data_IF_518084561947
#
_entry.id   IF_518084561947
#
_cell.length_a   1.000
_cell.length_b   1.000
_cell.length_c   1.000
_cell.angle_alpha   90.00
_cell.angle_beta   90.00
_cell.angle_gamma   90.00
#
_symmetry.space_group_name_H-M   'P 1'
#
loop_
_entity.id
_entity.type
_entity.pdbx_description
1 polymer ?
#
# COMPACT_ATOMS: atom_id res chain seq x y z
N UNK A 1 16.59 -36.96 6.69
CA UNK A 1 15.81 -36.08 5.82
C UNK A 1 14.90 -35.49 6.58
N UNK A 2 15.20 -34.69 7.63
CA UNK A 2 13.91 -34.02 7.98
C UNK A 2 13.03 -33.15 7.19
N UNK A 3 12.08 -33.19 6.50
CA UNK A 3 11.33 -32.71 5.63
C UNK A 3 10.62 -31.17 6.61
N UNK A 4 10.69 -30.30 6.50
CA UNK A 4 10.16 -28.89 7.25
C UNK A 4 8.57 -29.17 6.61
N UNK A 5 7.63 -28.92 7.12
CA UNK A 5 6.78 -28.47 6.67
C UNK A 5 5.96 -26.80 6.84
N UNK A 6 6.36 -25.96 5.56
CA UNK A 6 6.47 -24.40 6.18
C UNK A 6 4.58 -24.50 5.82
N UNK A 7 3.85 -23.63 6.85
CA UNK A 7 2.67 -23.30 6.11
C UNK A 7 2.60 -21.81 6.06
N UNK A 8 1.91 -21.89 5.03
CA UNK A 8 1.74 -20.62 4.65
C UNK A 8 0.49 -19.57 5.25
N UNK A 9 0.98 -18.66 5.42
CA UNK A 9 -0.07 -17.88 5.99
C UNK A 9 -0.95 -16.87 5.03
N UNK A 10 -1.90 -16.98 5.52
CA UNK A 10 -2.92 -16.18 4.59
C UNK A 10 -2.28 -14.49 4.62
N UNK A 11 -1.78 -13.90 3.27
CA UNK A 11 -1.29 -12.67 3.25
C UNK A 11 -2.03 -11.59 3.67
N UNK A 12 -1.93 -10.48 4.10
CA UNK A 12 -2.79 -9.23 4.06
C UNK A 12 -3.28 -9.17 3.05
N UNK A 13 -4.43 -8.44 2.55
CA UNK A 13 -5.11 -7.97 1.39
C UNK A 13 -4.57 -6.36 1.73
N UNK A 14 -4.92 -5.46 0.45
CA UNK A 14 -5.63 -4.00 0.54
C UNK A 14 -6.27 -3.96 -0.65
N UNK A 15 -7.50 -3.41 -0.68
CA UNK A 15 -8.37 -3.11 -1.70
C UNK A 15 -9.13 -1.55 -1.78
N UNK A 16 -9.17 -1.06 -2.93
CA UNK A 16 -9.63 0.45 -2.79
C UNK A 16 -10.19 0.81 -4.26
N UNK A 17 -10.12 2.38 -4.07
CA UNK A 17 -10.79 2.94 -5.42
C UNK A 17 -9.30 4.27 -6.05
N UNK A 18 -8.95 4.14 -6.48
CA UNK A 18 -8.57 5.11 -7.29
C UNK A 18 -9.29 6.44 -7.87
N UNK A 19 -9.35 7.43 -7.78
CA UNK A 19 -10.03 9.26 -8.15
C UNK A 19 -9.18 9.83 -8.22
N UNK A 20 -9.56 10.63 -9.29
CA UNK A 20 -8.71 11.57 -9.94
C UNK A 20 -9.08 12.98 -8.99
N UNK A 21 -8.77 14.17 -8.97
CA UNK A 21 -8.64 14.99 -8.33
C UNK A 21 -10.86 15.50 -8.56
N UNK A 22 -11.16 15.48 -10.07
CA UNK A 22 -12.41 15.78 -10.02
C UNK A 22 -13.75 14.40 -9.55
N UNK A 23 -12.95 13.57 -8.86
CA UNK A 23 -13.66 12.40 -8.57
C UNK A 23 -13.98 11.75 -8.92
N UNK A 24 -13.53 11.31 -10.19
CA UNK A 24 -13.68 10.42 -11.65
C UNK A 24 -12.70 9.27 -11.17
N UNK A 25 -13.05 7.93 -11.37
CA UNK A 25 -12.59 6.60 -11.01
C UNK A 25 -11.53 6.96 -11.82
N UNK A 26 -9.89 6.41 -11.70
CA UNK A 26 -8.97 6.47 -12.48
C UNK A 26 -8.45 5.10 -12.88
N UNK A 27 -8.42 4.67 -14.17
CA UNK A 27 -8.16 2.98 -14.14
C UNK A 27 -6.77 3.26 -15.23
N UNK A 28 -6.16 1.98 -14.57
CA UNK A 28 -4.54 2.05 -15.15
C UNK A 28 -4.02 2.18 -14.13
N UNK A 29 -3.85 3.04 -12.83
CA UNK A 29 -2.63 3.63 -11.59
C UNK A 29 -2.16 2.04 -11.36
N UNK A 30 -0.88 2.40 -10.65
CA UNK A 30 -0.20 1.77 -10.10
C UNK A 30 -0.40 1.92 -8.55
N UNK A 31 -0.80 0.87 -7.87
CA UNK A 31 -0.29 0.85 -6.56
C UNK A 31 0.24 -0.16 -6.01
N UNK A 32 1.40 0.50 -5.20
CA UNK A 32 2.77 0.04 -4.79
C UNK A 32 2.13 0.06 -3.12
N UNK A 33 2.67 -1.51 -2.58
CA UNK A 33 2.34 -1.78 -1.06
C UNK A 33 4.27 -1.51 -0.61
N UNK A 34 4.79 -0.70 -0.02
CA UNK A 34 6.02 -0.87 -0.18
C UNK A 34 6.45 -0.92 1.52
N UNK A 35 7.53 -1.89 2.00
CA UNK A 35 7.47 -2.11 3.43
C UNK A 35 8.23 -0.80 3.89
N UNK A 36 7.81 -0.16 5.27
CA UNK A 36 8.39 0.64 5.64
C UNK A 36 9.84 0.88 5.90
N UNK A 37 10.68 0.00 5.89
CA UNK A 37 11.86 -0.41 6.26
C UNK A 37 12.50 0.15 5.01
N UNK A 38 11.92 -0.69 3.76
CA UNK A 38 12.65 -0.35 2.83
C UNK A 38 12.60 0.83 1.80
N UNK A 39 10.68 1.68 1.99
CA UNK A 39 10.72 3.14 1.49
C UNK A 39 11.79 3.64 2.55
N UNK A 40 12.21 3.62 3.69
CA UNK A 40 12.82 4.54 4.52
C UNK A 40 14.51 4.61 4.07
N UNK A 41 14.69 3.02 3.12
CA UNK A 41 16.24 3.02 2.63
C UNK A 41 16.50 3.67 1.37
N UNK A 42 15.11 4.64 0.66
CA UNK A 42 15.12 4.92 -0.41
C UNK A 42 15.05 4.29 -1.90
N UNK A 43 14.61 2.80 -1.37
CA UNK A 43 14.82 2.04 -2.43
C UNK A 43 13.58 2.59 -3.50
N UNK A 44 13.45 2.36 -5.14
CA UNK A 44 12.45 2.37 -6.02
C UNK A 44 11.12 1.71 -5.38
N UNK A 45 9.83 2.31 -5.15
CA UNK A 45 8.15 1.66 -4.92
C UNK A 45 8.49 0.72 -5.85
N UNK A 46 9.05 0.97 -7.53
CA UNK A 46 8.03 0.56 -8.50
C UNK A 46 8.98 -1.40 -8.18
N UNK A 47 10.08 -1.55 -7.68
CA UNK A 47 10.80 -2.73 -7.83
C UNK A 47 10.95 -3.30 -6.37
N UNK A 48 10.54 -2.47 -5.13
CA UNK A 48 10.85 -3.22 -3.96
C UNK A 48 9.51 -3.10 -2.92
N UNK A 49 8.25 -3.84 -4.23
CA UNK A 49 6.90 -3.61 -3.39
C UNK A 49 6.14 -4.61 -3.55
N UNK A 50 5.05 -5.12 -3.58
CA UNK A 50 3.79 -5.43 -3.87
C UNK A 50 2.49 -4.75 -4.41
N UNK A 51 2.76 -4.77 -5.77
CA UNK A 51 1.41 -4.00 -6.69
C UNK A 51 0.47 -4.63 -7.05
N UNK A 52 -0.82 -3.59 -7.78
CA UNK A 52 -1.76 -3.78 -8.41
C UNK A 52 -1.61 -2.64 -9.14
N UNK A 53 -2.49 -3.19 -10.95
CA UNK A 53 -2.70 -1.91 -11.26
C UNK A 53 -4.77 -1.73 -11.07
N UNK A 54 -5.43 -0.48 -10.99
CA UNK A 54 -6.52 0.11 -11.24
C UNK A 54 -7.49 -0.47 -12.14
N UNK A 55 -8.68 -1.10 -12.29
CA UNK A 55 -9.27 -1.40 -13.26
C UNK A 55 -10.15 -0.38 -13.85
N UNK A 56 -10.91 -0.92 -14.71
CA UNK A 56 -11.85 0.47 -15.59
C UNK A 56 -12.82 1.53 -14.85
N UNK A 57 -13.13 0.94 -13.53
CA UNK A 57 -13.80 1.31 -12.66
C UNK A 57 -12.82 1.98 -11.33
N UNK A 58 -11.21 2.14 -11.15
CA UNK A 58 -10.41 2.32 -10.60
C UNK A 58 -10.27 1.78 -9.25
N UNK A 59 -11.10 0.39 -9.14
CA UNK A 59 -10.58 -0.39 -8.81
C UNK A 59 -9.17 -1.44 -8.23
N UNK A 60 -8.82 -1.49 -6.91
CA UNK A 60 -7.45 -1.75 -7.02
C UNK A 60 -7.81 -3.34 -5.75
N UNK A 61 -6.49 -4.00 -6.02
CA UNK A 61 -6.69 -5.04 -5.11
C UNK A 61 -4.93 -5.93 -4.92
N UNK A 62 -4.18 -5.60 -3.81
CA UNK A 62 -3.43 -5.85 -3.75
C UNK A 62 -3.24 -7.19 -2.80
N UNK A 63 -2.67 -8.15 -2.84
CA UNK A 63 -2.95 -9.19 -1.92
C UNK A 63 -1.61 -10.03 -1.52
N UNK A 64 -1.30 -10.77 -0.70
CA UNK A 64 -0.18 -11.34 -0.63
C UNK A 64 0.76 -10.98 0.39
N UNK A 65 0.40 -9.63 1.08
CA UNK A 65 0.85 -8.78 1.91
C UNK A 65 1.42 -9.31 3.11
N UNK A 66 2.86 -9.53 3.40
CA UNK A 66 3.03 -10.18 4.33
C UNK A 66 3.03 -9.25 6.06
N UNK A 67 2.79 -9.74 7.08
CA UNK A 67 2.38 -9.02 8.49
C UNK A 67 3.77 -8.03 8.53
N UNK A 68 3.15 -6.64 9.03
CA UNK A 68 4.74 -5.85 8.60
C UNK A 68 3.83 -4.49 8.69
N UNK A 69 4.94 -3.38 8.66
CA UNK A 69 4.49 -1.92 8.19
C UNK A 69 4.78 -1.12 7.24
N UNK A 70 4.00 -0.80 6.69
CA UNK A 70 4.20 -0.41 5.43
C UNK A 70 3.66 0.74 4.64
N UNK A 71 4.59 1.95 3.90
CA UNK A 71 3.60 2.71 2.71
C UNK A 71 3.26 2.33 1.92
N UNK A 72 1.98 3.31 1.27
CA UNK A 72 0.93 3.07 -0.10
C UNK A 72 1.62 4.27 -0.93
N UNK A 73 2.30 3.56 -2.39
CA UNK A 73 2.97 4.35 -3.65
C UNK A 73 1.51 4.73 -4.42
N UNK A 74 1.33 5.44 -5.23
CA UNK A 74 0.14 5.59 -6.21
C UNK A 74 1.14 6.45 -7.02
N UNK A 75 0.85 5.88 -8.46
CA UNK A 75 1.43 6.65 -9.45
C UNK A 75 0.36 6.31 -10.61
N UNK A 76 0.39 7.51 -11.53
CA UNK A 76 -0.57 7.45 -12.51
C UNK A 76 0.23 6.74 -13.97
N UNK A 77 0.68 5.72 -14.01
CA UNK A 77 1.29 5.12 -15.04
C UNK A 77 0.16 5.21 -15.91
N UNK A 78 0.15 5.91 -16.80
CA UNK A 78 -0.72 5.71 -18.06
C UNK A 78 0.05 6.94 -19.15
N UNK A 79 -0.27 6.41 -20.50
CA UNK A 79 -0.12 6.80 -21.43
C UNK A 79 -0.69 8.20 -22.31
N UNK A 80 -1.97 8.05 -21.43
CA UNK A 80 -3.22 9.06 -21.37
C UNK A 80 -3.08 10.21 -20.39
N UNK A 81 -3.51 11.41 -20.98
CA UNK A 81 -3.42 12.31 -19.97
C UNK A 81 -4.55 12.74 -19.68
N UNK A 82 -4.67 13.18 -18.12
CA UNK A 82 -4.02 13.84 -17.27
C UNK A 82 -3.03 12.95 -16.52
N UNK A 83 -1.62 13.26 -16.85
CA UNK A 83 -0.85 12.52 -15.81
C UNK A 83 -0.74 13.22 -14.70
N UNK A 84 -1.03 12.49 -13.42
CA UNK A 84 -1.17 12.83 -12.25
C UNK A 84 0.46 12.94 -11.55
N UNK A 85 1.05 13.78 -10.54
CA UNK A 85 1.94 13.12 -9.69
C UNK A 85 1.89 12.32 -9.10
N UNK A 86 3.15 11.16 -9.19
CA UNK A 86 2.51 10.11 -8.25
C UNK A 86 3.08 10.54 -6.68
N UNK A 87 2.66 9.59 -5.50
CA UNK A 87 2.30 10.21 -4.37
C UNK A 87 2.11 9.40 -3.17
N UNK A 88 2.73 9.23 -2.39
CA UNK A 88 2.19 8.19 -0.95
C UNK A 88 1.22 8.61 -0.35
N UNK A 89 0.23 8.07 0.15
CA UNK A 89 -0.91 7.75 0.94
C UNK A 89 -0.65 8.25 2.14
N UNK A 90 -1.91 9.38 2.56
CA UNK A 90 -1.83 10.37 3.40
C UNK A 90 -0.70 11.36 3.27
N UNK A 91 -1.19 12.11 4.90
CA UNK A 91 -0.61 13.44 4.85
C UNK A 91 -0.42 14.01 3.76
N UNK A 92 0.53 15.08 3.00
CA UNK A 92 0.89 15.93 1.98
C UNK A 92 0.93 14.95 0.65
N UNK A 93 1.35 13.76 0.70
CA UNK A 93 1.37 12.45 -0.85
C UNK A 93 3.15 12.84 -0.62
N UNK A 94 4.12 13.14 0.74
CA UNK A 94 5.15 12.81 0.52
C UNK A 94 5.59 11.58 1.98
N UNK A 95 6.61 11.31 1.15
CA UNK A 95 7.18 9.91 2.31
C UNK A 95 6.77 10.46 4.20
N UNK A 96 7.65 11.88 4.38
CA UNK A 96 7.57 12.03 5.56
C UNK A 96 6.67 11.96 6.10
N UNK A 97 5.23 12.82 4.96
CA UNK A 97 4.25 12.53 6.19
C UNK A 97 2.51 11.89 5.67
N UNK A 98 3.50 10.25 4.92
CA UNK A 98 2.62 9.16 4.76
C UNK A 98 2.26 8.92 6.04
N UNK A 99 0.97 8.21 5.43
CA UNK A 99 0.39 7.37 6.32
C UNK A 99 1.22 5.69 6.53
N UNK A 100 1.61 5.36 8.09
CA UNK A 100 2.02 3.91 8.01
C UNK A 100 0.41 3.15 8.09
N UNK A 101 1.11 2.06 7.03
CA UNK A 101 -0.08 0.65 7.62
C UNK A 101 0.10 -0.37 8.17
N UNK A 102 -0.50 -1.02 8.88
CA UNK A 102 -0.11 -2.17 9.51
C UNK A 102 -0.88 -3.47 8.76
N UNK A 103 -0.24 -4.30 8.23
CA UNK A 103 -0.76 -5.70 7.38
C UNK A 103 -0.80 -6.96 8.99
N UNK A 104 -1.59 -7.39 9.03
CA UNK A 104 -2.00 -8.61 10.41
C UNK A 104 -2.28 -9.84 8.82
N UNK A 105 -1.83 -10.72 10.05
CA UNK A 105 -2.22 -12.21 9.37
C UNK A 105 -3.58 -12.46 8.98
N UNK A 106 -4.26 -12.53 7.71
CA UNK A 106 -5.33 -12.67 6.94
C UNK A 106 -6.30 -11.66 7.51
N UNK A 107 -5.83 -10.40 7.69
CA UNK A 107 -6.46 -9.10 8.48
C UNK A 107 -6.63 -8.08 6.08
N UNK A 108 -7.50 -7.01 6.27
CA UNK A 108 -6.93 -6.10 5.89
C UNK A 108 -6.27 -5.06 6.29
N UNK A 109 -5.30 -4.86 5.14
CA UNK A 109 -4.16 -3.54 5.51
C UNK A 109 -5.05 -2.24 6.11
N UNK A 110 -4.66 -1.94 7.32
CA UNK A 110 -5.45 -0.72 8.40
C UNK A 110 -4.16 0.45 8.46
N UNK A 111 -4.59 1.65 8.21
CA UNK A 111 -3.79 2.86 8.89
C UNK A 111 -3.44 2.21 10.57
N UNK A 112 -1.98 2.68 11.06
CA UNK A 112 -1.63 2.42 12.02
C UNK A 112 -1.13 3.95 12.59
N UNK A 113 -2.75 3.41 13.68
CA UNK A 113 -2.62 4.07 15.19
C UNK A 113 -1.69 3.89 15.69
N UNK A 114 -0.97 5.08 16.57
CA UNK A 114 -0.50 5.04 17.92
C UNK A 114 -1.47 5.31 18.91
N UNK A 115 -1.41 3.10 18.75
CA UNK A 115 -3.06 3.50 19.76
C UNK A 115 -2.38 4.61 21.24
N UNK A 116 -3.48 5.38 21.55
CA UNK A 116 -3.25 6.28 23.21
C UNK A 116 -3.07 5.33 24.60
N UNK A 117 -1.65 5.31 24.57
CA UNK A 117 -1.53 4.30 25.77
C UNK A 117 -1.81 5.47 26.98
N UNK A 118 -3.64 5.27 27.59
CA UNK A 118 -3.78 5.53 28.94
C UNK A 118 -2.66 4.59 29.76
N UNK A 119 -1.90 5.34 30.22
CA UNK A 119 -1.38 4.80 31.41
C UNK A 119 -2.54 4.24 32.61
N UNK A 120 -2.61 3.67 33.35
CA UNK A 120 -3.10 3.62 34.86
C UNK A 120 -2.63 4.32 35.88
N UNK A 121 -3.62 5.06 36.30
CA UNK A 121 -3.29 5.95 37.48
C UNK A 121 -2.53 4.56 38.53
#
# INVERSE_FOLDING_TARGET
MTGVDPTLDAGTRLSGLVRGPDGTPYAGAGVYVVPEATALLGADPRTASRAAGTDAAGRFRVTGILPGRYYVFVTADRSEAPSYASQWLGGSGSLASATVYTAERGADLRPWTRASWSAPL
#
